data_IF_626689307814
#
_entry.id   IF_626689307814
#
_cell.length_a   1.000
_cell.length_b   1.000
_cell.length_c   1.000
_cell.angle_alpha   90.00
_cell.angle_beta   90.00
_cell.angle_gamma   90.00
#
_symmetry.space_group_name_H-M   'P 1'
#
loop_
_entity.id
_entity.type
_entity.pdbx_description
1 polymer ?
#
# COMPACT_ATOMS: atom_id res chain seq x y z
N UNK A 1 9.94 6.04 -11.87
CA UNK A 1 8.85 5.07 -11.92
C UNK A 1 8.98 4.82 -10.16
N UNK A 2 7.57 5.21 -9.40
CA UNK A 2 8.09 5.47 -8.00
C UNK A 2 7.86 3.72 -7.99
N UNK A 3 8.06 3.15 -7.06
CA UNK A 3 7.90 1.77 -6.13
C UNK A 3 6.94 1.90 -5.15
N UNK A 4 5.98 0.46 -4.89
CA UNK A 4 5.18 0.47 -3.97
C UNK A 4 4.92 -0.87 -3.77
N UNK A 5 4.81 -1.49 -2.18
CA UNK A 5 4.18 -2.66 -1.63
C UNK A 5 3.39 -2.67 -2.23
N UNK A 6 2.50 -3.78 -2.83
CA UNK A 6 1.34 -3.89 -3.73
C UNK A 6 0.80 -5.41 -3.21
N UNK A 7 -0.09 -5.70 -2.19
CA UNK A 7 -0.91 -6.96 -2.21
C UNK A 7 -2.70 -7.26 -2.69
N UNK A 8 -2.62 -8.11 -3.76
CA UNK A 8 -3.51 -8.36 -4.14
C UNK A 8 -4.20 -9.72 -4.04
N UNK A 9 -3.84 -10.18 -3.04
CA UNK A 9 -4.54 -11.30 -2.16
C UNK A 9 -4.25 -11.53 -0.90
N UNK A 10 -5.11 -11.70 0.22
CA UNK A 10 -4.51 -12.32 1.34
C UNK A 10 -3.70 -13.55 1.28
N UNK A 11 -2.75 -13.57 2.24
CA UNK A 11 -1.77 -14.23 2.50
C UNK A 11 -0.81 -14.25 3.69
N UNK A 12 0.50 -15.05 3.50
CA UNK A 12 1.61 -14.56 4.16
C UNK A 12 2.34 -13.10 3.59
N UNK A 13 3.61 -13.36 4.42
CA UNK A 13 4.67 -12.63 3.77
C UNK A 13 4.76 -12.71 1.87
N UNK A 14 4.72 -13.42 1.41
CA UNK A 14 4.74 -13.95 0.17
C UNK A 14 4.22 -12.87 -0.69
N UNK A 15 2.76 -12.52 -0.15
CA UNK A 15 1.90 -11.54 -0.88
C UNK A 15 2.40 -10.11 -1.17
N UNK A 16 3.50 -10.09 -0.64
CA UNK A 16 4.18 -8.24 -0.42
C UNK A 16 4.88 -8.11 -1.60
N UNK A 17 4.34 -7.77 -2.70
CA UNK A 17 4.77 -7.39 -4.15
C UNK A 17 5.52 -6.21 -4.37
N UNK A 18 6.61 -5.51 -4.75
CA UNK A 18 7.44 -4.55 -4.83
C UNK A 18 7.26 -4.12 -6.18
N UNK A 19 6.67 -3.52 -6.91
CA UNK A 19 6.19 -3.38 -7.82
C UNK A 19 6.21 -2.05 -8.21
N UNK A 20 6.30 -1.51 -9.39
CA UNK A 20 6.17 0.06 -10.40
C UNK A 20 4.51 1.03 -9.76
N UNK A 21 4.76 1.79 -9.16
CA UNK A 21 3.82 2.57 -9.36
C UNK A 21 3.94 3.84 -9.59
N UNK A 22 2.75 4.35 -10.25
CA UNK A 22 2.42 6.00 -10.90
C UNK A 22 1.47 6.60 -9.83
N UNK A 23 1.78 7.40 -8.82
CA UNK A 23 0.80 8.22 -8.12
C UNK A 23 0.18 9.21 -9.13
N UNK A 24 0.17 9.46 -9.94
CA UNK A 24 -0.15 10.65 -11.33
C UNK A 24 -0.02 12.01 -10.64
N UNK A 25 -0.50 12.64 -11.36
CA UNK A 25 -0.71 14.25 -11.03
C UNK A 25 -1.54 14.70 -9.72
N UNK A 26 -1.10 15.63 -8.86
CA UNK A 26 -2.20 15.99 -7.93
C UNK A 26 -3.10 16.86 -8.18
N UNK A 27 -4.41 16.83 -8.40
CA UNK A 27 -5.73 17.40 -8.76
C UNK A 27 -5.56 18.85 -7.82
N UNK A 28 -6.68 19.82 -8.26
CA UNK A 28 -6.94 20.97 -7.21
C UNK A 28 -7.38 20.48 -5.96
N UNK A 29 -6.53 20.97 -5.18
CA UNK A 29 -6.59 21.00 -3.61
C UNK A 29 -5.76 19.62 -3.01
N UNK A 30 -5.18 18.72 -3.89
CA UNK A 30 -4.43 17.75 -3.80
C UNK A 30 -3.07 18.06 -3.49
N UNK A 31 -2.35 16.94 -2.80
CA UNK A 31 -0.45 17.36 -2.78
C UNK A 31 0.04 16.07 -3.34
N UNK A 32 1.13 16.12 -3.92
CA UNK A 32 2.05 14.86 -4.15
C UNK A 32 3.12 14.62 -2.87
N UNK A 33 3.28 13.78 -2.41
CA UNK A 33 4.12 13.30 -1.27
C UNK A 33 5.22 12.25 -2.25
N UNK A 34 6.48 12.79 -1.61
CA UNK A 34 7.80 11.91 -1.77
C UNK A 34 8.12 11.73 -0.16
N UNK A 35 7.99 10.19 0.15
CA UNK A 35 8.28 9.66 1.31
C UNK A 35 9.54 9.87 1.50
N UNK A 36 10.03 10.35 2.48
CA UNK A 36 12.16 10.19 2.94
C UNK A 36 11.77 8.58 4.15
N UNK A 37 10.99 8.64 4.73
CA UNK A 37 10.53 7.29 5.63
C UNK A 37 9.12 7.34 5.52
N UNK A 38 9.13 6.10 6.14
CA UNK A 38 7.32 5.84 6.64
C UNK A 38 7.85 4.94 7.67
N UNK A 39 6.29 4.85 8.46
CA UNK A 39 5.89 3.95 10.05
C UNK A 39 5.95 2.54 9.28
N UNK A 40 6.14 1.98 10.17
CA UNK A 40 5.59 0.23 10.12
C UNK A 40 4.89 0.40 11.67
N UNK A 41 3.67 -0.62 11.14
CA UNK A 41 2.51 -0.25 12.27
C UNK A 41 2.48 -2.23 12.51
N UNK A 42 2.07 -2.90 13.24
CA UNK A 42 1.79 -4.40 13.41
C UNK A 42 0.22 -4.60 12.69
N UNK A 43 -0.71 -3.00 12.00
CA UNK A 43 -2.22 -3.16 11.80
C UNK A 43 -1.39 -3.75 10.23
N UNK A 44 -0.76 -3.47 9.86
CA UNK A 44 -0.55 -3.79 8.26
C UNK A 44 -0.81 -5.78 8.15
N UNK A 45 -0.22 -6.69 9.18
CA UNK A 45 -0.05 -7.83 9.19
C UNK A 45 -1.86 -8.33 8.94
N UNK A 46 -2.60 -7.02 9.71
CA UNK A 46 -3.98 -7.86 9.83
C UNK A 46 -4.78 -7.77 8.48
N UNK A 47 -4.27 -6.34 8.11
CA UNK A 47 -4.65 -6.27 6.74
C UNK A 47 -4.21 -7.33 4.96
N UNK A 48 -2.90 -7.24 5.70
CA UNK A 48 -2.59 -8.65 4.95
C UNK A 48 -3.08 -9.97 4.86
N UNK A 49 -2.90 -10.27 6.18
CA UNK A 49 -3.08 -11.15 6.58
C UNK A 49 -4.79 -11.71 5.85
N UNK A 50 -5.92 -10.69 6.37
CA UNK A 50 -7.30 -10.91 5.73
C UNK A 50 -7.79 -11.24 7.18
N UNK A 51 -7.43 -10.69 8.25
CA UNK A 51 -8.45 -10.41 9.82
C UNK A 51 -8.91 -9.50 9.46
N UNK A 52 -8.07 -7.49 8.87
CA UNK A 52 -9.24 -6.85 8.35
C UNK A 52 -9.89 -7.04 7.15
N UNK A 53 -10.69 -6.39 6.69
CA UNK A 53 -10.90 -5.88 5.33
C UNK A 53 -9.87 -4.73 5.00
N UNK A 54 -9.16 -4.55 3.83
CA UNK A 54 -8.85 -3.50 3.19
C UNK A 54 -9.90 -2.57 3.51
N UNK A 55 -9.07 -1.24 3.56
CA UNK A 55 -10.58 0.10 3.91
C UNK A 55 -10.54 0.29 2.33
N UNK A 56 -10.57 0.12 1.39
CA UNK A 56 -10.54 0.43 0.20
C UNK A 56 -10.23 -1.28 -0.89
N UNK A 57 -10.50 -2.29 -0.16
CA UNK A 57 -10.39 -2.91 -1.08
C UNK A 57 -9.28 -3.68 -1.42
N UNK A 58 -9.03 -4.79 -2.47
CA UNK A 58 -7.61 -5.29 -3.01
C UNK A 58 -7.35 -4.71 -4.18
N UNK A 59 -6.33 -4.23 -5.05
CA UNK A 59 -4.78 -4.53 -4.50
C UNK A 59 -4.92 -3.38 -3.43
N UNK A 60 -4.39 -3.35 -2.16
CA UNK A 60 -3.97 -2.44 -1.43
C UNK A 60 -2.44 -2.45 -1.03
N UNK A 61 -2.31 -1.25 -0.69
CA UNK A 61 -0.95 -0.57 -0.71
C UNK A 61 -0.89 -0.02 0.62
N UNK A 62 -0.50 -0.87 1.87
CA UNK A 62 0.10 -1.18 3.21
C UNK A 62 0.58 0.51 3.68
N UNK A 63 0.54 1.31 4.68
CA UNK A 63 1.00 1.88 5.28
C UNK A 63 0.25 3.48 5.90
#
# INVERSE_FOLDING_TARGET
>A
MSKAIRIHANGGPEVLAYEDADPGQPGEGQILIRHTAIGLNFIDVYYRSGLYPPPGGLPLIPG
#
